data_IF_309098476797
#
_entry.id   IF_309098476797
#
_cell.length_a   1.000
_cell.length_b   1.000
_cell.length_c   1.000
_cell.angle_alpha   90.00
_cell.angle_beta   90.00
_cell.angle_gamma   90.00
#
_symmetry.space_group_name_H-M   'P 1'
#
loop_
_entity.id
_entity.type
_entity.pdbx_description
1 polymer ?
#
# COMPACT_ATOMS: atom_id res chain seq x y z
N UNK A 1 32.04 81.49 -12.86
CA UNK A 1 32.80 81.98 -11.61
C UNK A 1 31.22 81.86 -10.92
N UNK A 2 30.91 81.39 -9.95
CA UNK A 2 29.75 80.97 -8.93
C UNK A 2 28.81 82.11 -8.64
N UNK A 3 27.45 82.21 -8.74
CA UNK A 3 27.09 82.29 -6.74
C UNK A 3 25.94 82.28 -7.35
N UNK A 4 25.16 81.56 -6.28
CA UNK A 4 23.66 81.52 -5.43
C UNK A 4 22.12 82.25 -5.97
N UNK A 5 21.32 81.72 -6.23
CA UNK A 5 20.57 81.53 -5.07
C UNK A 5 19.36 82.58 -5.00
N UNK A 6 17.52 82.46 -5.53
CA UNK A 6 16.63 82.21 -4.21
C UNK A 6 15.56 81.97 -4.70
N UNK A 7 14.82 81.06 -4.51
CA UNK A 7 12.98 81.04 -4.47
C UNK A 7 11.73 82.42 -4.61
N UNK A 8 11.20 81.87 -5.56
CA UNK A 8 9.83 81.93 -4.31
C UNK A 8 8.85 81.06 -5.06
N UNK A 9 7.45 80.89 -4.59
CA UNK A 9 6.43 79.41 -4.84
C UNK A 9 5.41 80.22 -5.24
N UNK A 10 4.53 79.11 -6.06
CA UNK A 10 3.35 78.92 -6.00
C UNK A 10 2.07 79.98 -6.38
N UNK A 11 1.24 79.27 -7.65
CA UNK A 11 -0.41 79.70 -7.32
C UNK A 11 -0.58 78.35 -8.80
N UNK A 12 -1.05 77.01 -8.18
CA UNK A 12 -2.18 76.55 -8.46
C UNK A 12 -3.25 75.91 -9.72
N UNK A 13 -3.55 75.15 -10.01
CA UNK A 13 -4.61 75.16 -10.57
C UNK A 13 -5.05 73.35 -10.57
N UNK A 14 -6.43 73.37 -10.17
CA UNK A 14 -7.12 71.94 -9.49
C UNK A 14 -7.88 71.51 -10.72
N UNK A 15 -8.36 70.17 -10.48
CA UNK A 15 -9.39 69.32 -11.44
C UNK A 15 -9.51 68.74 -12.36
N UNK A 16 -8.86 67.53 -12.35
CA UNK A 16 -8.99 66.39 -13.20
C UNK A 16 -9.05 65.14 -12.66
N UNK A 17 -8.61 64.83 -11.42
CA UNK A 17 -8.15 63.37 -10.56
C UNK A 17 -9.18 62.79 -10.27
N UNK A 18 -10.51 63.14 -9.92
CA UNK A 18 -11.49 62.78 -9.17
C UNK A 18 -12.47 61.59 -9.51
N UNK A 19 -12.60 61.89 -11.27
CA UNK A 19 -13.66 61.00 -11.88
C UNK A 19 -12.67 59.87 -12.34
N UNK A 20 -11.33 59.36 -12.57
CA UNK A 20 -10.89 58.21 -12.71
C UNK A 20 -10.86 57.41 -11.48
N UNK A 21 -11.21 57.53 -10.33
CA UNK A 21 -10.96 56.78 -9.39
C UNK A 21 -11.80 56.25 -8.84
N UNK A 22 -13.46 56.42 -9.51
CA UNK A 22 -14.31 55.94 -8.72
C UNK A 22 -15.09 54.82 -10.20
N UNK A 23 -13.84 54.90 -10.80
CA UNK A 23 -14.64 53.86 -12.50
C UNK A 23 -13.97 52.56 -11.87
N UNK A 24 -12.66 53.15 -11.56
CA UNK A 24 -11.56 51.80 -11.20
C UNK A 24 -12.04 51.08 -9.40
N UNK A 25 -12.48 51.73 -8.86
CA UNK A 25 -12.99 51.04 -7.63
C UNK A 25 -14.48 49.97 -8.20
N UNK A 26 -14.93 50.51 -9.00
CA UNK A 26 -16.79 49.89 -9.03
C UNK A 26 -15.92 48.96 -9.87
N UNK A 27 -15.38 48.69 -10.59
CA UNK A 27 -14.48 47.61 -11.66
C UNK A 27 -13.91 46.72 -10.76
N UNK A 28 -12.61 47.06 -9.98
CA UNK A 28 -12.24 46.20 -8.86
C UNK A 28 -13.54 45.25 -7.89
N UNK A 29 -14.66 46.45 -7.85
CA UNK A 29 -15.37 45.59 -6.64
C UNK A 29 -16.04 44.23 -7.43
N UNK A 30 -16.68 44.80 -8.56
CA UNK A 30 -16.97 43.20 -9.17
C UNK A 30 -16.36 42.06 -9.87
N UNK A 31 -15.05 42.45 -9.94
CA UNK A 31 -14.04 41.48 -9.98
C UNK A 31 -13.75 40.60 -9.06
N UNK A 32 -13.66 41.42 -7.85
CA UNK A 32 -13.48 40.55 -6.48
C UNK A 32 -14.45 39.83 -5.91
N UNK A 33 -15.84 39.85 -6.37
CA UNK A 33 -17.21 39.57 -6.16
C UNK A 33 -16.89 37.80 -7.17
N UNK A 34 -16.79 38.54 -8.26
CA UNK A 34 -16.85 37.36 -9.15
C UNK A 34 -15.39 36.43 -8.77
N UNK A 35 -14.70 36.97 -8.56
CA UNK A 35 -13.16 35.70 -8.07
C UNK A 35 -14.25 35.50 -6.39
N UNK A 36 -14.27 35.93 -5.32
CA UNK A 36 -14.94 35.18 -4.70
C UNK A 36 -15.78 33.89 -4.77
N UNK A 37 -16.95 34.66 -6.13
CA UNK A 37 -18.30 33.13 -6.68
C UNK A 37 -17.43 32.12 -7.28
N UNK A 38 -16.07 32.45 -7.59
CA UNK A 38 -15.13 31.31 -8.38
C UNK A 38 -13.90 30.86 -7.64
N UNK A 39 -14.11 31.48 -6.57
CA UNK A 39 -13.37 29.97 -5.60
C UNK A 39 -14.37 29.98 -4.64
N UNK A 40 -15.21 30.30 -4.32
CA UNK A 40 -16.29 29.18 -3.59
C UNK A 40 -17.43 28.23 -4.15
N UNK A 41 -17.50 28.31 -5.79
CA UNK A 41 -17.69 27.02 -6.37
C UNK A 41 -16.82 25.81 -6.46
N UNK A 42 -15.41 25.81 -6.15
CA UNK A 42 -14.70 24.64 -6.06
C UNK A 42 -14.46 24.28 -4.87
N UNK A 43 -14.84 24.40 -3.76
CA UNK A 43 -15.04 23.66 -2.63
C UNK A 43 -16.61 22.66 -2.41
N UNK A 44 -16.82 22.16 -3.72
CA UNK A 44 -17.57 20.78 -3.49
C UNK A 44 -16.01 19.94 -2.63
N UNK A 45 -15.98 20.37 -1.48
CA UNK A 45 -16.44 19.01 -0.54
C UNK A 45 -17.40 18.22 -0.48
N UNK A 46 -17.04 17.04 -1.26
CA UNK A 46 -17.65 15.58 -1.41
C UNK A 46 -17.93 15.14 -0.01
N UNK A 47 -19.32 15.64 0.40
CA UNK A 47 -19.54 14.70 2.05
C UNK A 47 -19.82 13.21 1.54
N UNK A 48 -18.66 12.57 1.44
CA UNK A 48 -19.12 11.49 1.47
C UNK A 48 -19.99 10.86 2.32
N UNK A 49 -21.17 10.01 2.07
CA UNK A 49 -21.56 9.36 2.34
C UNK A 49 -21.42 8.66 3.86
N UNK A 50 -20.48 8.09 3.86
CA UNK A 50 -19.61 7.15 4.78
C UNK A 50 -18.78 8.04 5.42
N UNK A 51 -18.40 7.30 7.01
CA UNK A 51 -17.80 8.50 7.88
C UNK A 51 -16.43 7.86 7.60
N UNK A 52 -16.06 8.48 6.87
CA UNK A 52 -14.76 7.99 6.81
C UNK A 52 -13.24 8.97 7.29
N UNK A 53 -13.83 9.78 8.22
CA UNK A 53 -12.69 10.90 8.91
C UNK A 53 -11.71 10.17 9.67
N UNK A 54 -12.70 9.20 10.87
CA UNK A 54 -11.87 8.52 11.44
C UNK A 54 -10.78 7.57 10.95
N UNK A 55 -11.00 6.68 9.66
CA UNK A 55 -10.34 6.00 8.92
C UNK A 55 -8.78 6.58 9.05
N UNK A 56 -9.30 7.91 8.13
CA UNK A 56 -8.23 8.89 7.41
C UNK A 56 -7.61 9.44 8.92
N UNK A 57 -8.33 10.00 9.41
CA UNK A 57 -7.02 10.49 10.50
C UNK A 57 -6.49 9.10 11.37
N UNK A 58 -6.85 8.22 11.46
CA UNK A 58 -5.84 7.18 12.00
C UNK A 58 -5.04 6.74 11.25
N UNK A 59 -4.94 6.58 9.29
CA UNK A 59 -3.87 5.95 8.90
C UNK A 59 -3.15 7.44 8.65
N UNK A 60 -3.06 8.45 8.70
CA UNK A 60 -2.40 9.87 8.95
C UNK A 60 -1.79 9.18 10.00
N UNK A 61 -2.31 9.08 10.99
CA UNK A 61 -1.08 8.92 12.31
C UNK A 61 -0.31 7.97 12.23
N UNK A 62 -1.07 6.78 11.42
CA UNK A 62 -0.14 5.54 11.42
C UNK A 62 0.75 5.59 10.37
N UNK A 63 0.48 6.46 9.31
CA UNK A 63 2.07 6.44 8.60
C UNK A 63 2.88 7.70 8.87
N UNK A 64 2.35 8.46 9.63
CA UNK A 64 3.32 9.19 10.88
C UNK A 64 4.23 8.58 11.60
N UNK A 65 3.59 7.66 12.03
CA UNK A 65 4.72 7.04 13.13
C UNK A 65 6.06 6.12 12.38
N UNK A 66 5.37 5.41 11.22
CA UNK A 66 5.99 4.75 10.26
C UNK A 66 7.10 5.43 9.81
N UNK A 67 6.68 6.12 9.30
CA UNK A 67 7.72 7.20 7.90
C UNK A 67 8.92 8.23 9.05
N UNK A 68 8.22 7.97 10.51
CA UNK A 68 9.77 8.67 11.24
C UNK A 68 10.53 7.65 11.44
N UNK A 69 9.96 6.41 11.45
CA UNK A 69 11.19 5.43 11.28
C UNK A 69 11.78 5.17 10.15
N UNK A 70 11.46 4.84 9.18
CA UNK A 70 11.67 4.32 7.69
C UNK A 70 11.24 5.57 6.91
N UNK A 71 12.34 5.50 6.29
CA UNK A 71 12.63 7.12 5.24
C UNK A 71 12.85 6.37 4.30
N UNK A 72 11.51 7.14 3.15
CA UNK A 72 11.76 6.92 1.37
C UNK A 72 11.11 5.77 1.23
N UNK A 73 10.07 5.18 2.35
CA UNK A 73 9.52 4.03 1.54
C UNK A 73 7.34 4.62 1.85
N UNK A 74 7.39 5.13 1.45
CA UNK A 74 6.02 5.90 1.83
C UNK A 74 4.51 5.29 0.82
N UNK A 75 5.24 4.87 -0.68
CA UNK A 75 4.11 3.86 -1.32
C UNK A 75 4.20 2.58 -0.71
N UNK A 76 5.29 2.22 -0.27
CA UNK A 76 5.09 0.71 0.78
C UNK A 76 4.70 0.34 1.34
N UNK A 77 4.46 1.58 2.56
CA UNK A 77 3.29 1.47 3.81
C UNK A 77 2.13 1.61 3.34
N UNK A 78 1.95 2.22 2.16
CA UNK A 78 0.46 2.67 1.94
C UNK A 78 0.01 1.13 1.07
N UNK A 79 1.02 0.31 0.72
CA UNK A 79 0.36 -0.84 0.03
C UNK A 79 -0.38 -1.71 1.05
N UNK A 80 1.30 -2.15 2.19
CA UNK A 80 1.17 -2.40 3.40
C UNK A 80 -0.90 -2.39 4.23
N UNK A 81 -0.84 -0.58 4.45
CA UNK A 81 -2.34 -0.27 4.86
C UNK A 81 -2.89 -1.44 3.99
N UNK A 82 -3.08 -1.07 2.65
CA UNK A 82 -4.37 -1.06 1.78
C UNK A 82 -4.36 -2.40 2.06
N UNK A 83 -3.09 -3.81 1.76
CA UNK A 83 -3.19 -4.99 1.84
C UNK A 83 -4.06 -5.56 3.53
N UNK A 84 -3.92 -4.91 4.55
CA UNK A 84 -4.51 -5.57 5.53
C UNK A 84 -5.94 -4.87 5.71
N UNK A 85 -6.47 -3.41 5.00
CA UNK A 85 -7.58 -3.40 4.94
C UNK A 85 -8.12 -4.63 3.98
N UNK A 86 -7.77 -4.76 3.08
CA UNK A 86 -8.32 -5.64 1.77
C UNK A 86 -8.22 -7.14 2.23
N UNK A 87 -8.13 -7.59 3.38
CA UNK A 87 -7.74 -9.12 4.03
C UNK A 87 -6.51 -9.39 3.03
N UNK A 88 -5.60 -8.72 2.81
CA UNK A 88 -4.63 -9.65 1.45
C UNK A 88 -3.36 -9.97 2.12
N UNK A 89 -2.24 -10.81 1.80
CA UNK A 89 -1.25 -11.15 1.98
C UNK A 89 -0.37 -10.58 0.93
N UNK A 90 1.33 -10.25 1.77
CA UNK A 90 1.41 -9.30 0.32
C UNK A 90 3.13 -10.41 0.53
N UNK A 91 3.24 -10.07 -0.51
CA UNK A 91 4.75 -10.71 -1.31
C UNK A 91 6.16 -9.20 -1.41
N UNK A 92 7.21 -9.07 -0.93
CA UNK A 92 7.97 -7.88 -1.15
C UNK A 92 9.22 -8.70 -1.66
N UNK A 93 9.40 -8.43 -2.71
CA UNK A 93 10.81 -8.96 -3.56
C UNK A 93 11.50 -7.14 -3.19
N UNK A 94 13.09 -8.12 -3.39
CA UNK A 94 14.05 -6.61 -2.89
C UNK A 94 15.18 -7.24 -2.27
N UNK A 95 16.10 -6.24 -2.65
CA UNK A 95 17.16 -6.54 -1.65
C UNK A 95 17.64 -6.66 -0.20
N UNK A 96 18.92 -7.38 -0.01
CA UNK A 96 18.88 -6.90 1.48
C UNK A 96 18.80 -5.73 2.30
N UNK A 97 18.76 -5.57 3.53
CA UNK A 97 19.26 -4.75 4.12
C UNK A 97 18.69 -3.08 3.92
N UNK A 98 17.04 -3.26 3.04
CA UNK A 98 16.24 -2.61 3.07
C UNK A 98 15.07 -1.89 3.82
N UNK A 99 15.48 -2.37 5.61
CA UNK A 99 14.54 -2.66 6.42
C UNK A 99 13.17 -3.06 6.32
N UNK A 100 12.65 -4.28 5.46
CA UNK A 100 11.66 -5.01 5.68
C UNK A 100 11.23 -5.10 6.87
N UNK A 101 12.24 -6.26 7.76
CA UNK A 101 11.72 -6.55 8.59
C UNK A 101 11.07 -5.77 9.86
N UNK A 102 12.03 -4.80 9.80
CA UNK A 102 11.98 -3.27 10.91
C UNK A 102 10.24 -2.96 10.62
N UNK A 103 10.26 -2.72 9.17
CA UNK A 103 8.93 -1.84 9.13
C UNK A 103 7.52 -2.74 9.11
N UNK A 104 8.21 -4.48 8.86
CA UNK A 104 6.88 -5.52 9.19
C UNK A 104 6.33 -5.63 10.90
N UNK A 105 7.54 -5.25 11.49
CA UNK A 105 7.74 -5.08 13.33
C UNK A 105 6.71 -4.05 13.93
N UNK A 106 7.42 -2.79 13.41
CA UNK A 106 6.93 -1.53 13.71
C UNK A 106 5.30 -1.28 13.05
N UNK A 107 5.04 -2.14 12.24
CA UNK A 107 3.59 -1.74 11.27
C UNK A 107 3.03 -2.37 12.53
N UNK A 108 3.01 -3.66 12.91
CA UNK A 108 2.47 -4.92 13.54
C UNK A 108 2.22 -3.90 15.20
N UNK A 109 3.15 -3.32 15.42
CA UNK A 109 2.84 -2.67 17.04
C UNK A 109 1.96 -1.61 16.39
N UNK A 110 2.36 -0.72 15.36
CA UNK A 110 1.16 0.09 15.40
C UNK A 110 -0.14 -0.12 15.10
N UNK A 111 -0.66 -1.53 14.81
CA UNK A 111 -2.21 -2.08 14.77
C UNK A 111 -2.27 -3.21 15.66
N UNK A 112 -1.41 -2.80 17.65
CA UNK A 112 -1.82 -3.71 18.39
C UNK A 112 -2.15 -5.50 17.94
N UNK A 113 -1.58 -5.74 16.81
CA UNK A 113 -1.39 -7.15 16.24
C UNK A 113 -0.36 -7.92 16.88
N UNK A 114 -0.77 -8.94 17.11
CA UNK A 114 0.28 -10.26 17.98
C UNK A 114 1.50 -10.71 16.40
N UNK A 115 2.50 -10.24 16.49
CA UNK A 115 3.52 -10.42 15.86
C UNK A 115 4.33 -11.90 15.91
N UNK A 116 4.83 -12.52 14.63
CA UNK A 116 5.48 -13.53 14.39
C UNK A 116 6.24 -13.27 13.57
N UNK A 117 7.58 -14.01 13.80
CA UNK A 117 8.63 -13.81 12.48
C UNK A 117 9.40 -15.45 12.51
N UNK A 118 8.96 -16.14 11.31
CA UNK A 118 9.53 -16.99 10.88
C UNK A 118 10.61 -16.96 9.44
N UNK A 119 11.93 -17.33 9.84
CA UNK A 119 12.87 -17.72 8.51
C UNK A 119 12.78 -18.78 7.89
N UNK A 120 12.92 -18.60 6.84
CA UNK A 120 12.25 -19.70 5.72
C UNK A 120 14.09 -20.67 5.34
N UNK A 121 14.01 -22.19 6.06
CA UNK A 121 15.57 -22.31 5.29
C UNK A 121 14.62 -23.50 4.78
N UNK A 122 16.27 -24.33 4.05
CA UNK A 122 16.03 -25.69 3.86
C UNK A 122 15.43 -26.90 4.53
N UNK A 123 15.76 -26.59 5.45
CA UNK A 123 15.41 -28.34 6.65
C UNK A 123 13.98 -27.31 7.45
N UNK A 124 13.57 -26.60 7.18
CA UNK A 124 12.34 -26.03 7.38
C UNK A 124 11.04 -27.11 7.34
N UNK A 125 10.84 -27.85 8.83
CA UNK A 125 9.15 -28.47 8.40
C UNK A 125 7.90 -28.12 8.61
N UNK A 126 7.23 -28.60 7.92
CA UNK A 126 5.72 -27.80 8.20
C UNK A 126 5.12 -27.39 9.63
N UNK A 127 5.66 -28.74 10.45
CA UNK A 127 5.46 -28.51 12.00
C UNK A 127 6.24 -27.69 12.89
N UNK A 128 7.15 -27.12 12.31
CA UNK A 128 8.46 -26.08 12.61
C UNK A 128 7.09 -24.69 12.44
N UNK A 129 6.33 -24.73 11.59
CA UNK A 129 5.29 -23.93 11.10
C UNK A 129 3.86 -23.56 11.75
N UNK A 130 3.50 -24.76 11.40
CA UNK A 130 1.93 -24.97 12.04
C UNK A 130 2.03 -25.34 13.44
N UNK A 131 2.91 -25.89 14.20
CA UNK A 131 3.13 -26.51 15.04
C UNK A 131 3.25 -28.06 15.57
N UNK A 132 3.17 -28.79 16.47
CA UNK A 132 3.19 -29.93 16.57
C UNK A 132 2.52 -30.18 18.02
N UNK A 133 1.73 -31.94 17.86
CA UNK A 133 0.97 -32.35 19.25
C UNK A 133 2.42 -32.72 20.07
N UNK A 134 2.50 -32.73 21.27
CA UNK A 134 3.45 -33.26 22.15
C UNK A 134 2.73 -34.32 23.34
N UNK A 135 3.61 -35.21 23.84
CA UNK A 135 2.31 -35.74 24.83
C UNK A 135 2.85 -35.32 26.32
N UNK A 136 1.88 -35.18 26.91
CA UNK A 136 2.01 -34.32 27.89
C UNK A 136 2.14 -35.60 29.23
N UNK A 137 3.47 -35.70 29.42
CA UNK A 137 3.19 -36.99 30.47
C UNK A 137 2.71 -37.21 32.04
N UNK A 138 1.83 -35.92 32.13
CA UNK A 138 1.28 -35.76 33.06
C UNK A 138 -0.46 -35.68 33.25
N UNK A 139 -0.86 -35.41 31.75
CA UNK A 139 -2.20 -35.54 31.49
C UNK A 139 -2.26 -36.73 30.72
N UNK A 140 -1.40 -37.29 29.98
CA UNK A 140 -1.50 -38.81 29.46
C UNK A 140 -1.80 -38.70 27.78
N UNK A 141 -1.96 -37.49 27.53
CA UNK A 141 -2.66 -37.11 26.53
C UNK A 141 -1.92 -36.07 25.46
N UNK A 142 -2.41 -35.60 24.14
CA UNK A 142 -1.36 -35.02 23.47
C UNK A 142 -2.06 -33.57 23.46
N UNK A 143 -1.09 -32.59 23.81
CA UNK A 143 -1.50 -31.26 23.67
C UNK A 143 -0.64 -30.78 22.27
N UNK A 144 -1.69 -30.08 21.75
CA UNK A 144 -1.22 -29.54 20.84
C UNK A 144 -0.61 -28.00 20.99
N UNK A 145 1.20 -27.95 20.68
CA UNK A 145 1.70 -26.68 20.58
C UNK A 145 1.70 -25.55 19.34
N UNK A 146 0.90 -24.50 19.40
CA UNK A 146 0.67 -24.28 18.32
C UNK A 146 1.70 -23.48 17.63
N UNK A 147 2.22 -23.38 16.44
CA UNK A 147 3.67 -23.26 15.76
C UNK A 147 3.35 -21.05 15.52
N UNK A 148 4.23 -20.71 15.30
CA UNK A 148 4.56 -19.45 14.88
C UNK A 148 3.53 -19.03 14.01
N UNK A 149 3.12 -19.46 13.14
CA UNK A 149 2.12 -19.18 12.12
C UNK A 149 0.66 -18.49 13.09
N UNK A 150 0.51 -19.25 14.26
CA UNK A 150 -0.56 -18.28 15.19
C UNK A 150 -0.34 -17.12 15.68
N UNK A 151 -0.58 -15.75 14.50
CA UNK A 151 -0.47 -14.65 15.05
C UNK A 151 -0.94 -13.96 13.74
N UNK A 152 -1.55 -12.43 14.39
CA UNK A 152 -2.07 -11.83 13.87
C UNK A 152 -1.43 -11.58 12.50
N UNK A 153 0.06 -10.95 12.35
CA UNK A 153 1.21 -10.28 11.41
C UNK A 153 1.93 -11.42 10.96
N UNK A 154 2.51 -12.11 10.58
CA UNK A 154 3.38 -13.53 10.29
C UNK A 154 4.51 -12.59 9.29
N UNK A 155 5.73 -12.57 9.67
CA UNK A 155 6.60 -12.08 8.51
C UNK A 155 7.10 -13.22 9.01
N UNK A 156 7.68 -13.69 6.75
CA UNK A 156 8.39 -15.24 6.39
C UNK A 156 9.50 -14.65 5.81
N UNK A 157 10.49 -14.35 6.36
CA UNK A 157 11.92 -14.18 5.60
C UNK A 157 12.00 -15.14 5.03
N UNK A 158 12.55 -14.64 3.35
CA UNK A 158 13.08 -16.12 2.54
C UNK A 158 12.10 -16.98 1.60
N UNK A 159 11.18 -17.35 1.28
CA UNK A 159 10.19 -17.95 1.62
C UNK A 159 10.26 -18.82 0.33
N UNK A 160 11.18 -18.55 -0.69
CA UNK A 160 12.02 -19.29 -1.95
C UNK A 160 13.25 -20.55 -1.11
N UNK A 161 13.37 -20.48 0.21
CA UNK A 161 14.73 -21.34 0.69
C UNK A 161 13.90 -22.34 0.88
N UNK A 162 12.58 -22.53 1.75
CA UNK A 162 12.14 -23.71 1.81
C UNK A 162 11.50 -24.41 1.04
N UNK A 163 11.75 -25.90 1.11
CA UNK A 163 11.30 -27.39 0.43
C UNK A 163 9.36 -26.88 0.05
N UNK A 164 8.94 -27.23 -1.06
CA UNK A 164 7.72 -27.26 -1.58
C UNK A 164 6.45 -27.48 -1.01
N UNK A 165 6.53 -28.58 0.02
CA UNK A 165 5.86 -29.39 0.74
C UNK A 165 5.57 -27.94 2.29
N UNK A 166 7.10 -27.51 2.62
CA UNK A 166 6.49 -26.67 3.81
C UNK A 166 5.72 -25.57 2.99
N UNK A 167 6.13 -25.14 2.13
CA UNK A 167 5.27 -23.55 1.24
C UNK A 167 4.37 -24.18 1.44
N UNK A 168 3.63 -25.50 0.60
CA UNK A 168 2.22 -25.93 1.06
C UNK A 168 1.61 -25.72 2.09
N UNK A 169 2.22 -26.31 2.83
CA UNK A 169 1.14 -25.70 4.35
C UNK A 169 0.90 -24.61 4.52
N UNK A 170 1.76 -23.79 4.25
CA UNK A 170 1.96 -22.24 4.30
C UNK A 170 0.75 -21.58 3.39
N UNK A 171 0.45 -21.84 2.48
CA UNK A 171 -0.37 -21.86 1.27
C UNK A 171 -2.00 -22.04 1.77
N UNK A 172 -2.08 -23.50 2.33
CA UNK A 172 -3.28 -24.02 2.55
C UNK A 172 -3.79 -23.09 3.91
N UNK A 173 -3.07 -22.57 4.66
CA UNK A 173 -3.48 -21.52 5.68
C UNK A 173 -3.92 -20.48 5.54
N UNK A 174 -2.89 -19.73 4.37
CA UNK A 174 -3.29 -18.49 4.06
C UNK A 174 -4.82 -18.43 2.87
N UNK A 175 -5.21 -19.48 2.62
CA UNK A 175 -6.41 -19.65 1.73
C UNK A 175 -7.83 -19.80 2.46
N UNK A 176 -7.26 -20.82 3.53
CA UNK A 176 -8.37 -21.42 4.50
C UNK A 176 -8.42 -20.73 5.25
N UNK A 177 -7.92 -19.79 6.06
CA UNK A 177 -7.19 -19.51 7.39
C UNK A 177 -7.73 -19.97 8.62
N UNK A 178 -7.73 -21.46 8.55
CA UNK A 178 -7.55 -22.51 9.34
C UNK A 178 -6.35 -23.58 9.28
N UNK A 179 -6.22 -23.83 10.12
CA UNK A 179 -5.37 -25.28 10.40
C UNK A 179 -6.43 -26.41 10.87
N UNK A 180 -5.85 -27.71 9.82
CA UNK A 180 -6.54 -29.02 10.26
C UNK A 180 -5.71 -29.71 11.08
N UNK A 181 -5.09 -30.19 11.92
CA UNK A 181 -4.12 -31.01 12.58
C UNK A 181 -4.85 -31.65 13.93
N UNK A 182 -4.82 -33.57 13.79
CA UNK A 182 -5.20 -34.77 14.68
C UNK A 182 -6.44 -34.41 14.88
N UNK A 183 -7.72 -34.23 13.43
CA UNK A 183 -9.12 -33.43 13.45
C UNK A 183 -9.77 -32.51 14.25
N UNK A 184 -8.52 -31.87 14.84
CA UNK A 184 -8.67 -30.29 15.46
C UNK A 184 -8.79 -29.26 14.51
N UNK A 185 -9.96 -28.27 14.25
CA UNK A 185 -9.12 -26.87 13.36
C UNK A 185 -9.26 -26.08 14.38
N UNK A 186 -8.38 -25.35 14.07
CA UNK A 186 -7.54 -24.41 14.45
C UNK A 186 -7.84 -22.82 13.98
N UNK A 187 -8.76 -21.89 13.71
CA UNK A 187 -9.51 -21.05 12.86
C UNK A 187 -8.06 -19.94 13.40
N UNK A 188 -7.32 -19.23 12.65
CA UNK A 188 -6.48 -18.05 12.76
C UNK A 188 -7.46 -17.12 13.27
N UNK A 189 -7.06 -16.03 14.19
CA UNK A 189 -7.09 -15.14 14.64
C UNK A 189 -6.85 -13.35 13.95
N UNK A 190 -8.45 -12.65 13.41
CA UNK A 190 -8.51 -11.80 12.85
C UNK A 190 -7.96 -10.63 13.55
N UNK A 191 -7.38 -9.64 12.74
CA UNK A 191 -6.96 -9.78 11.43
C UNK A 191 -5.86 -10.63 11.33
N UNK A 192 -5.54 -11.63 10.21
CA UNK A 192 -4.31 -12.64 9.74
C UNK A 192 -4.01 -12.19 8.59
N UNK A 193 -2.72 -11.76 8.44
CA UNK A 193 -1.88 -11.08 7.41
C UNK A 193 -0.59 -11.89 7.18
N UNK A 194 -0.17 -12.43 5.97
CA UNK A 194 1.16 -12.61 6.24
C UNK A 194 2.09 -11.91 5.02
N UNK A 195 3.30 -11.31 5.44
CA UNK A 195 4.18 -10.37 5.02
C UNK A 195 5.29 -11.72 4.08
N UNK A 196 5.55 -12.42 3.63
CA UNK A 196 6.73 -12.98 2.33
C UNK A 196 7.76 -12.24 1.73
N UNK A 197 9.29 -12.41 2.12
CA UNK A 197 9.93 -12.01 1.55
C UNK A 197 10.80 -12.76 0.61
N UNK A 198 11.08 -12.46 -0.31
CA UNK A 198 11.79 -13.10 -1.72
C UNK A 198 13.12 -11.87 -1.71
N UNK A 199 14.16 -12.95 -2.14
CA UNK A 199 15.42 -12.40 -2.39
C UNK A 199 15.47 -12.72 -3.83
N UNK A 200 15.74 -11.71 -4.60
CA UNK A 200 15.77 -11.94 -6.28
C UNK A 200 17.31 -12.48 -6.54
N UNK A 201 17.84 -12.41 -5.90
CA UNK A 201 19.49 -12.35 -6.53
C UNK A 201 20.57 -13.88 -5.76
N UNK A 202 19.49 -14.40 -4.96
CA UNK A 202 19.78 -16.02 -4.17
C UNK A 202 19.95 -17.15 -5.25
N UNK A 203 20.79 -17.48 -5.39
CA UNK A 203 20.97 -18.47 -6.52
C UNK A 203 21.45 -20.14 -6.14
N UNK A 204 21.31 -20.18 -4.78
CA UNK A 204 21.63 -21.56 -4.60
C UNK A 204 20.64 -21.83 -3.05
N UNK A 205 20.04 -23.22 -3.32
CA UNK A 205 19.13 -23.23 -2.71
C UNK A 205 17.70 -22.91 -2.90
N UNK A 206 17.50 -22.37 -3.80
CA UNK A 206 16.47 -21.45 -4.15
C UNK A 206 14.86 -22.17 -4.72
N UNK A 207 13.62 -22.63 -4.32
CA UNK A 207 12.72 -23.09 -5.03
C UNK A 207 11.55 -22.33 -5.25
N UNK A 208 11.81 -22.11 -6.57
CA UNK A 208 10.82 -20.87 -7.47
C UNK A 208 9.54 -21.14 -6.49
N UNK A 209 8.32 -20.31 -6.55
CA UNK A 209 7.13 -20.48 -6.11
C UNK A 209 6.04 -20.71 -7.25
N UNK A 210 5.55 -21.98 -7.53
CA UNK A 210 4.52 -22.25 -8.69
C UNK A 210 3.63 -20.62 -8.91
N UNK A 211 3.27 -20.58 -9.92
CA UNK A 211 2.19 -19.43 -9.96
C UNK A 211 1.07 -19.01 -9.05
N UNK A 212 0.39 -20.61 -9.50
CA UNK A 212 -0.59 -21.00 -8.40
C UNK A 212 -0.33 -20.57 -6.93
N UNK A 213 0.50 -20.61 -6.37
CA UNK A 213 0.83 -20.46 -4.78
C UNK A 213 1.27 -18.66 -5.22
N UNK A 214 1.49 -17.89 -5.68
CA UNK A 214 2.10 -16.63 -6.01
C UNK A 214 0.65 -16.24 -6.54
N UNK A 215 -0.33 -16.28 -7.01
CA UNK A 215 -1.64 -15.99 -7.49
C UNK A 215 -2.44 -15.95 -5.74
N UNK A 216 -1.95 -16.31 -4.66
CA UNK A 216 -2.90 -16.02 -3.42
C UNK A 216 -2.08 -14.84 -2.86
N UNK A 217 -1.33 -14.31 -2.77
CA UNK A 217 -0.89 -12.75 -2.60
C UNK A 217 -1.91 -11.75 -3.10
N UNK A 218 -1.89 -11.12 -2.62
CA UNK A 218 -2.68 -9.70 -2.98
C UNK A 218 -1.66 -8.79 -3.74
N UNK A 219 -0.47 -8.33 -2.92
CA UNK A 219 0.30 -7.71 -3.91
C UNK A 219 1.84 -8.54 -4.00
N UNK A 220 2.55 -8.27 -5.09
CA UNK A 220 4.02 -8.40 -5.12
C UNK A 220 4.50 -6.73 -4.93
N UNK A 221 5.14 -6.40 -3.99
CA UNK A 221 5.68 -5.01 -3.93
C UNK A 221 7.20 -5.38 -4.34
N UNK A 222 7.93 -4.91 -5.19
CA UNK A 222 8.83 -4.80 -5.22
C UNK A 222 9.97 -3.52 -4.78
N UNK A 223 10.78 -3.60 -3.91
CA UNK A 223 11.20 -2.56 -3.31
C UNK A 223 13.09 -2.60 -4.06
N UNK A 224 13.27 -0.82 -4.56
CA UNK A 224 14.26 -1.18 -5.11
C UNK A 224 15.08 0.05 -3.57
N UNK A 225 16.66 0.18 -4.22
CA UNK A 225 17.39 1.11 -3.01
C UNK A 225 16.72 2.22 -2.83
N UNK A 226 17.14 2.37 -1.75
CA UNK A 226 16.30 4.18 -1.86
C UNK A 226 17.11 5.13 -2.36
N UNK A 227 16.39 6.40 -2.22
CA UNK A 227 17.42 7.59 -3.11
C UNK A 227 18.32 8.09 -2.53
N UNK A 228 19.30 8.85 -3.18
CA UNK A 228 20.41 9.34 -2.47
C UNK A 228 20.01 9.85 -1.46
N UNK A 229 18.85 10.75 -1.52
CA UNK A 229 18.32 11.66 -0.68
C UNK A 229 18.27 10.87 0.68
N UNK A 230 17.40 9.70 0.81
CA UNK A 230 16.77 9.12 1.43
C UNK A 230 18.00 8.39 2.29
N UNK A 231 18.94 7.77 1.59
CA UNK A 231 20.29 7.15 1.93
C UNK A 231 20.81 8.40 3.13
N UNK A 232 21.00 9.60 2.46
CA UNK A 232 21.44 10.77 3.17
C UNK A 232 20.97 10.91 4.69
N UNK A 233 19.59 10.96 4.52
CA UNK A 233 18.37 11.29 5.80
C UNK A 233 18.72 9.85 6.86
N UNK A 234 18.60 8.51 6.46
CA UNK A 234 18.87 7.51 6.82
C UNK A 234 20.64 7.66 7.55
N UNK A 235 21.55 8.20 7.41
CA UNK A 235 22.91 8.19 7.50
C UNK A 235 22.80 9.12 8.75
N UNK A 236 22.50 10.52 8.42
CA UNK A 236 22.45 11.33 9.49
C UNK A 236 21.41 10.96 10.44
N UNK A 237 20.25 10.34 10.39
CA UNK A 237 19.36 10.32 11.82
C UNK A 237 20.11 8.66 12.46
N UNK A 238 20.85 8.02 11.93
CA UNK A 238 21.66 6.83 12.47
C UNK A 238 22.82 7.38 13.20
N UNK A 239 23.44 8.80 12.56
CA UNK A 239 24.89 9.08 13.06
C UNK A 239 24.23 9.66 14.38
N UNK A 240 23.29 10.39 14.48
CA UNK A 240 22.81 11.04 15.81
C UNK A 240 21.87 10.35 16.48
N UNK A 241 22.11 8.76 16.18
CA UNK A 241 21.68 7.71 17.75
C UNK A 241 19.92 7.72 17.42
N UNK A 242 19.18 8.80 16.55
CA UNK A 242 17.80 8.45 16.86
C UNK A 242 17.17 7.57 16.51
N UNK A 243 17.39 6.43 16.88
CA UNK A 243 16.70 5.66 16.29
C UNK A 243 16.62 4.26 17.25
N UNK A 244 17.37 4.16 18.39
CA UNK A 244 17.31 3.40 19.60
C UNK A 244 16.14 3.79 20.39
N UNK A 245 15.70 4.80 20.80
CA UNK A 245 14.40 5.15 21.88
C UNK A 245 13.46 5.15 21.02
N UNK A 246 13.26 5.01 19.51
CA UNK A 246 11.37 5.49 18.67
C UNK A 246 11.37 4.06 18.68
N UNK A 247 11.74 2.59 18.65
CA UNK A 247 11.60 1.73 18.19
C UNK A 247 10.77 0.87 19.64
N UNK A 248 11.46 1.72 20.83
CA UNK A 248 10.67 1.13 22.37
C UNK A 248 9.06 1.89 22.21
N UNK A 249 9.15 3.28 21.60
CA UNK A 249 8.08 4.14 22.12
C UNK A 249 7.05 3.88 21.04
N UNK A 250 7.09 2.96 20.05
CA UNK A 250 5.96 2.74 18.95
C UNK A 250 4.21 2.48 19.70
N UNK A 251 3.30 3.71 19.68
CA UNK A 251 1.82 3.73 20.45
C UNK A 251 1.64 3.09 19.77
N UNK A 252 0.54 2.12 19.96
CA UNK A 252 -0.48 2.09 18.95
C UNK A 252 -1.42 2.73 18.68
N UNK A 253 -1.85 2.81 17.33
CA UNK A 253 -2.74 3.70 16.91
C UNK A 253 -4.25 3.36 16.14
N UNK A 254 -4.16 2.16 16.06
CA UNK A 254 -5.32 1.25 15.50
C UNK A 254 -5.32 -0.05 16.48
N UNK A 255 -6.60 -0.61 16.59
CA UNK A 255 -6.88 -1.70 17.45
C UNK A 255 -7.69 -2.75 16.64
N UNK A 256 -7.99 -3.95 17.34
CA UNK A 256 -8.49 -5.16 16.29
C UNK A 256 -10.03 -4.69 15.37
N UNK A 257 -10.39 -3.85 16.38
CA UNK A 257 -11.93 -3.78 16.76
C UNK A 257 -12.11 -2.78 15.47
N UNK A 258 -11.32 -1.69 15.64
CA UNK A 258 -11.27 -0.69 14.38
C UNK A 258 -10.85 -1.03 12.72
N UNK A 259 -9.86 -2.10 12.75
CA UNK A 259 -10.08 -3.01 11.57
C UNK A 259 -11.17 -2.98 10.54
N UNK A 260 -11.74 -3.96 11.86
CA UNK A 260 -13.25 -4.62 11.47
C UNK A 260 -14.31 -3.84 11.15
N UNK A 261 -14.45 -2.69 12.08
CA UNK A 261 -15.21 -1.91 11.46
C UNK A 261 -14.27 -0.92 10.30
N UNK A 262 -13.52 -0.29 9.92
CA UNK A 262 -13.07 0.41 8.58
C UNK A 262 -13.46 -0.74 7.26
N UNK A 263 -13.06 -1.92 7.77
CA UNK A 263 -13.05 -3.33 6.73
C UNK A 263 -14.52 -3.04 6.04
N UNK A 264 -15.44 -2.99 7.09
CA UNK A 264 -17.24 -2.86 6.74
C UNK A 264 -17.07 -1.64 6.13
N UNK A 265 -16.44 -0.13 6.62
CA UNK A 265 -16.87 1.08 5.43
C UNK A 265 -16.07 0.53 4.24
N UNK A 266 -15.16 0.10 4.17
CA UNK A 266 -14.61 0.08 2.58
C UNK A 266 -15.43 -1.10 2.05
N UNK A 267 -16.01 -1.53 2.73
CA UNK A 267 -17.05 -2.61 1.47
C UNK A 267 -18.63 -1.93 1.30
N UNK A 268 -18.90 -0.54 1.70
CA UNK A 268 -19.96 0.25 1.17
C UNK A 268 -19.36 1.41 -0.17
N UNK A 269 -17.89 1.33 -0.16
CA UNK A 269 -17.44 2.09 -1.55
C UNK A 269 -18.37 2.00 -2.68
N UNK A 270 -18.91 2.74 -3.40
CA UNK A 270 -19.44 2.70 -4.33
C UNK A 270 -18.81 2.23 -5.43
N UNK A 271 -19.02 1.26 -7.01
CA UNK A 271 -18.22 1.28 -7.87
C UNK A 271 -19.24 1.24 -8.53
N UNK A 272 -19.34 1.81 -9.78
CA UNK A 272 -19.69 2.24 -10.82
C UNK A 272 -19.36 1.14 -11.56
N UNK A 273 -20.84 0.97 -12.54
CA UNK A 273 -20.81 -0.28 -13.43
C UNK A 273 -19.85 -0.19 -14.51
N UNK A 274 -19.66 0.90 -15.04
CA UNK A 274 -18.78 1.69 -15.89
C UNK A 274 -17.31 0.91 -15.56
N UNK A 275 -16.45 1.30 -13.92
CA UNK A 275 -15.39 0.49 -13.24
C UNK A 275 -15.19 -0.43 -13.25
N UNK A 276 -16.07 -1.39 -12.85
CA UNK A 276 -16.41 -2.32 -13.12
C UNK A 276 -15.89 -3.63 -14.69
N UNK A 277 -16.51 -2.86 -16.01
CA UNK A 277 -16.43 -3.12 -17.01
C UNK A 277 -15.37 -2.54 -16.94
N UNK A 278 -14.34 -1.90 -16.71
CA UNK A 278 -13.42 -1.28 -17.14
C UNK A 278 -12.29 -2.28 -16.50
N UNK A 279 -12.01 -2.75 -15.16
CA UNK A 279 -11.41 -3.73 -14.74
C UNK A 279 -11.39 -5.29 -15.12
N UNK A 280 -12.12 -5.57 -15.61
CA UNK A 280 -12.71 -6.78 -16.67
C UNK A 280 -12.15 -6.77 -17.62
N UNK A 281 -12.34 -5.45 -18.68
CA UNK A 281 -11.31 -5.13 -19.65
C UNK A 281 -9.82 -5.25 -19.66
N UNK A 282 -9.50 -4.64 -18.79
CA UNK A 282 -7.96 -4.55 -18.36
C UNK A 282 -7.51 -6.14 -18.02
N UNK A 283 -8.23 -6.88 -17.00
CA UNK A 283 -7.98 -8.52 -17.14
C UNK A 283 -7.65 -8.80 -17.98
N UNK A 284 -9.22 -8.95 -19.13
CA UNK A 284 -9.29 -9.41 -20.30
C UNK A 284 -8.25 -9.25 -21.22
N UNK A 285 -7.15 -8.43 -21.41
CA UNK A 285 -6.32 -7.63 -22.33
C UNK A 285 -5.23 -8.60 -21.71
N UNK A 286 -4.91 -8.57 -20.86
CA UNK A 286 -3.84 -9.06 -20.40
C UNK A 286 -3.75 -10.81 -20.70
N UNK A 287 -4.89 -11.54 -20.79
CA UNK A 287 -5.05 -12.74 -21.47
C UNK A 287 -4.80 -12.45 -22.66
N UNK A 288 -5.33 -11.81 -23.73
CA UNK A 288 -5.15 -11.33 -25.04
C UNK A 288 -3.64 -11.12 -25.80
N UNK A 289 -2.89 -10.38 -24.60
CA UNK A 289 -1.81 -9.75 -25.04
C UNK A 289 -0.78 -10.32 -25.49
N UNK A 290 -0.16 -10.25 -27.04
CA UNK A 290 0.87 -10.92 -27.82
C UNK A 290 2.36 -11.23 -26.65
N UNK A 291 2.95 -10.11 -25.75
CA UNK A 291 4.20 -10.52 -24.95
C UNK A 291 3.70 -11.31 -23.75
N UNK A 292 2.64 -11.98 -23.48
CA UNK A 292 2.38 -12.75 -22.45
C UNK A 292 2.06 -14.32 -22.82
N UNK A 293 2.29 -15.26 -22.49
CA UNK A 293 2.19 -16.95 -22.46
C UNK A 293 0.58 -16.54 -21.33
N UNK A 294 1.03 -16.47 -20.00
CA UNK A 294 0.24 -16.41 -19.32
C UNK A 294 -0.58 -14.78 -18.92
N UNK A 295 -2.05 -14.86 -18.59
CA UNK A 295 -2.89 -13.87 -18.49
C UNK A 295 -2.91 -13.46 -17.71
N UNK A 296 -3.68 -12.71 -16.81
CA UNK A 296 -3.77 -12.79 -14.54
C UNK A 296 -5.49 -13.69 -14.92
N UNK A 297 -5.25 -14.47 -13.80
CA UNK A 297 -6.27 -15.09 -13.63
C UNK A 297 -7.76 -13.86 -12.89
N UNK A 298 -9.01 -14.76 -12.84
CA UNK A 298 -10.34 -14.27 -12.39
C UNK A 298 -9.98 -13.61 -10.84
N UNK A 299 -8.68 -13.74 -10.22
CA UNK A 299 -8.47 -13.57 -9.13
C UNK A 299 -8.50 -12.05 -8.76
N UNK A 300 -7.24 -12.06 -9.85
CA UNK A 300 -7.22 -10.64 -10.05
C UNK A 300 -7.77 -9.62 -10.46
N UNK A 301 -8.76 -9.63 -10.96
CA UNK A 301 -10.25 -8.94 -11.17
C UNK A 301 -10.50 -8.51 -9.93
N UNK A 302 -10.68 -9.48 -9.20
CA UNK A 302 -11.07 -9.25 -7.55
C UNK A 302 -10.52 -8.31 -6.75
N UNK A 303 -9.33 -9.03 -6.10
CA UNK A 303 -8.24 -8.52 -6.28
C UNK A 303 -8.36 -6.48 -6.36
N UNK A 304 -8.17 -6.65 -7.73
CA UNK A 304 -8.16 -5.23 -8.33
C UNK A 304 -8.93 -4.21 -7.46
N UNK A 305 -10.44 -4.68 -7.60
CA UNK A 305 -11.82 -3.98 -7.51
C UNK A 305 -11.62 -3.76 -5.78
N UNK A 306 -11.83 -4.87 -4.87
CA UNK A 306 -10.88 -4.59 -3.74
C UNK A 306 -9.81 -3.65 -2.98
N UNK A 307 -8.86 -3.50 -4.06
CA UNK A 307 -7.49 -2.78 -3.86
C UNK A 307 -8.08 -1.54 -4.22
N UNK A 308 -9.10 -1.28 -5.22
CA UNK A 308 -9.65 -0.09 -5.58
C UNK A 308 -10.55 1.18 -4.77
N UNK A 309 -11.03 -0.39 -3.74
CA UNK A 309 -12.22 0.51 -2.85
C UNK A 309 -10.99 1.41 -1.97
N UNK A 310 -10.49 -0.09 -1.25
CA UNK A 310 -9.23 0.51 -0.48
C UNK A 310 -8.89 1.90 -0.27
N UNK A 311 -8.23 1.88 -1.95
CA UNK A 311 -7.40 3.18 -2.12
C UNK A 311 -8.39 4.70 -2.08
N UNK A 312 -9.42 4.34 -2.52
CA UNK A 312 -10.64 5.56 -2.39
C UNK A 312 -10.56 6.02 -0.93
N UNK A 313 -11.41 5.01 0.07
CA UNK A 313 -11.37 5.10 1.46
C UNK A 313 -9.98 5.81 1.86
N UNK A 314 -9.02 5.36 1.77
CA UNK A 314 -8.10 5.87 2.19
C UNK A 314 -7.31 7.07 1.82
N UNK A 315 -8.35 7.78 0.42
CA UNK A 315 -8.28 9.11 0.06
C UNK A 315 -9.95 9.66 0.41
N UNK A 316 -10.29 9.42 1.49
CA UNK A 316 -11.61 9.81 2.16
C UNK A 316 -12.47 10.29 1.27
N UNK A 317 -12.57 9.13 0.24
CA UNK A 317 -13.66 9.01 -1.10
C UNK A 317 -14.72 7.82 -0.82
N UNK A 318 -15.58 8.33 -1.23
CA UNK A 318 -17.01 6.78 -0.89
C UNK A 318 -17.04 6.57 -2.03
N UNK A 319 -16.31 6.33 -3.43
CA UNK A 319 -16.69 6.32 -4.85
C UNK A 319 -15.17 5.76 -5.25
N UNK A 320 -15.18 4.43 -5.71
CA UNK A 320 -13.93 4.14 -6.82
C UNK A 320 -13.43 4.94 -7.81
N UNK A 321 -12.33 5.71 -8.46
CA UNK A 321 -12.20 6.20 -9.68
C UNK A 321 -10.96 5.72 -10.25
N UNK A 322 -10.97 5.77 -11.25
CA UNK A 322 -10.18 5.09 -12.70
C UNK A 322 -8.80 5.16 -11.94
N UNK A 323 -8.07 6.04 -11.55
CA UNK A 323 -7.04 6.29 -10.96
C UNK A 323 -6.91 5.21 -9.64
N UNK A 324 -7.92 4.66 -9.14
CA UNK A 324 -7.37 4.02 -7.79
C UNK A 324 -7.41 2.37 -8.39
N UNK A 325 -8.09 1.91 -10.20
CA UNK A 325 -7.96 1.40 -10.82
C UNK A 325 -6.25 1.14 -11.39
N UNK A 326 -5.87 2.10 -11.72
CA UNK A 326 -4.50 2.19 -12.21
C UNK A 326 -3.53 2.15 -10.71
N UNK A 327 -3.46 2.55 -10.00
CA UNK A 327 -3.02 2.55 -8.83
C UNK A 327 -2.52 1.14 -8.38
N UNK A 328 -3.24 0.48 -8.45
CA UNK A 328 -4.04 -1.17 -7.87
C UNK A 328 -3.13 -2.24 -9.13
N UNK A 329 -2.81 -1.39 -10.53
CA UNK A 329 -2.42 -2.33 -11.05
C UNK A 329 -1.04 -3.37 -11.11
N UNK A 330 0.03 -2.36 -11.19
CA UNK A 330 1.72 -2.97 -10.78
C UNK A 330 1.67 -3.89 -9.89
N UNK A 331 0.88 -3.61 -8.79
CA UNK A 331 0.91 -4.39 -7.26
C UNK A 331 0.32 -5.77 -7.08
N UNK A 332 -0.43 -5.68 -7.68
CA UNK A 332 -1.99 -7.00 -7.97
C UNK A 332 -1.43 -7.94 -9.48
N UNK A 333 -0.42 -7.27 -10.28
CA UNK A 333 -0.70 -8.31 -11.71
C UNK A 333 1.26 -8.36 -11.79
N UNK A 334 1.94 -7.89 -11.04
CA UNK A 334 2.96 -7.90 -11.14
C UNK A 334 3.58 -9.52 -11.21
N UNK A 335 2.83 -10.51 -10.44
CA UNK A 335 2.99 -12.25 -9.98
C UNK A 335 2.46 -12.77 -10.55
N UNK A 336 0.93 -12.35 -11.10
CA UNK A 336 0.19 -12.95 -12.31
C UNK A 336 0.16 -13.18 -13.97
N UNK A 337 1.03 -12.66 -14.44
CA UNK A 337 1.24 -12.79 -15.46
C UNK A 337 2.98 -13.48 -15.82
N UNK A 338 2.87 -14.12 -16.68
CA UNK A 338 4.33 -14.71 -17.58
C UNK A 338 4.48 -14.03 -19.07
N UNK A 339 5.47 -13.42 -18.86
CA UNK A 339 6.21 -13.25 -20.27
C UNK A 339 6.72 -13.91 -21.35
N UNK A 340 6.23 -14.02 -22.43
CA UNK A 340 6.78 -15.06 -23.65
C UNK A 340 8.21 -14.79 -23.50
N UNK A 341 9.48 -16.17 -23.71
CA UNK A 341 10.44 -16.40 -23.26
C UNK A 341 11.46 -15.05 -24.40
N UNK A 342 10.52 -14.77 -25.35
CA UNK A 342 11.37 -14.17 -26.66
C UNK A 342 11.80 -12.85 -26.20
N UNK A 343 10.11 -12.32 -25.33
CA UNK A 343 10.15 -10.44 -24.97
C UNK A 343 11.10 -10.49 -23.57
N UNK A 344 11.03 -11.54 -23.00
CA UNK A 344 12.01 -11.64 -21.46
C UNK A 344 13.45 -11.41 -21.81
N UNK A 345 13.74 -12.24 -23.26
CA UNK A 345 15.00 -12.27 -23.72
C UNK A 345 15.60 -10.74 -24.30
N UNK A 346 14.13 -10.07 -25.10
CA UNK A 346 14.39 -9.15 -25.43
C UNK A 346 14.70 -7.62 -23.73
N UNK A 347 14.68 -8.32 -22.73
CA UNK A 347 14.17 -7.24 -22.07
C UNK A 347 13.15 -6.70 -21.16
N UNK A 348 12.63 -7.14 -21.93
CA UNK A 348 11.17 -6.73 -21.10
C UNK A 348 10.71 -6.71 -19.89
N UNK A 349 10.39 -5.68 -19.20
CA UNK A 349 9.43 -6.33 -17.89
C UNK A 349 7.90 -6.50 -17.71
N UNK A 350 7.20 -7.45 -16.81
CA UNK A 350 6.18 -7.23 -16.83
C UNK A 350 5.24 -6.01 -16.71
N UNK A 351 6.14 -5.20 -16.03
CA UNK A 351 5.24 -3.60 -15.50
C UNK A 351 5.37 -3.09 -16.88
N UNK A 352 6.29 -2.94 -17.53
CA UNK A 352 6.43 -2.36 -18.88
C UNK A 352 5.10 -2.82 -19.77
N UNK A 353 4.37 -4.31 -19.57
CA UNK A 353 3.46 -4.82 -20.72
C UNK A 353 2.43 -3.93 -19.49
N UNK A 354 2.12 -4.29 -18.29
CA UNK A 354 0.92 -3.51 -17.55
C UNK A 354 0.76 -1.95 -17.98
N UNK A 355 1.65 -1.01 -18.53
CA UNK A 355 1.62 0.20 -18.67
C UNK A 355 1.66 0.26 -19.91
N UNK A 356 1.89 -0.54 -21.15
CA UNK A 356 0.78 -0.43 -22.22
C UNK A 356 -0.92 -1.02 -22.13
N UNK A 357 -0.95 -2.31 -21.78
CA UNK A 357 -2.14 -2.56 -21.22
C UNK A 357 -3.21 -0.88 -20.88
N UNK A 358 -2.55 -0.54 -19.55
CA UNK A 358 -3.25 0.12 -19.20
C UNK A 358 -3.93 1.68 -20.05
N UNK A 359 -3.02 1.69 -21.32
CA UNK A 359 -3.16 3.14 -22.11
C UNK A 359 -3.89 2.49 -23.42
N UNK A 360 -4.18 1.31 -23.94
CA UNK A 360 -4.68 0.47 -24.63
C UNK A 360 -6.53 0.38 -23.89
N UNK A 361 -6.79 0.71 -23.12
CA UNK A 361 -8.20 0.81 -22.75
C UNK A 361 -8.82 1.79 -22.29
N UNK A 362 -9.39 2.21 -22.74
CA UNK A 362 -10.25 3.46 -22.68
C UNK A 362 -10.79 3.17 -21.20
N UNK A 363 -10.08 4.86 -20.96
CA UNK A 363 -10.70 5.12 -19.28
C UNK A 363 -12.17 5.87 -19.15
N UNK A 364 -13.11 5.29 -18.22
CA UNK A 364 -14.29 4.95 -18.28
C UNK A 364 -14.64 6.81 -18.21
N UNK A 365 -15.37 7.48 -18.82
CA UNK A 365 -15.64 8.72 -18.47
C UNK A 365 -16.96 9.28 -17.81
#
# INVERSE_FOLDING_TARGET
MENENKRPEKISNDDTSSNENKISEEIASDETSKEKKITESNSNQFKSRIPLEALQSSLEKLRQQINQLIIGQEEFVDLLIAALLSKGHVLIEGVPGIAKTETAKIFAKCVSAAFSRIQFTPDLMPSDVLGTSIFNEAKRDFEFKKGPIFSNLVLIDEINRSPAKTQSSLFEVMEEKQISIDQEVFKMQEPFMVLATQNPIEQEGTYALPEAQLDRFLFKIKLNYPSLEAEIKLLEKKHQNLNQDFSANVESVLNVEDLIEYRKLIQQVIVEPKILTYIAQLIQETRKHPHLILGASPRASIALLNTSKTFAAMQGRDFVSPEDVKRGLKPVLNHRMILSPEKEMEGITTEQVIDLISKTVEVPR
#
